data_IF_900154922073
#
_entry.id   IF_900154922073
#
_cell.length_a   1.000
_cell.length_b   1.000
_cell.length_c   1.000
_cell.angle_alpha   90.00
_cell.angle_beta   90.00
_cell.angle_gamma   90.00
#
_symmetry.space_group_name_H-M   'P 1'
#
loop_
_entity.id
_entity.type
_entity.pdbx_description
1 polymer ?
#
# COMPACT_ATOMS: atom_id res chain seq x y z
N UNK A 1 -11.07 -2.03 13.71
CA UNK A 1 -11.24 -0.94 12.75
C UNK A 1 -10.64 0.37 13.36
N UNK A 2 -10.68 1.11 12.95
CA UNK A 2 -10.28 2.34 12.98
C UNK A 2 -11.30 3.75 12.21
N UNK A 3 -11.92 4.32 13.68
CA UNK A 3 -12.99 5.18 13.07
C UNK A 3 -12.89 6.87 13.52
N UNK A 4 -13.13 8.05 13.04
CA UNK A 4 -13.55 8.87 13.80
C UNK A 4 -14.56 8.73 15.07
N UNK A 5 -14.19 9.72 15.83
CA UNK A 5 -15.09 9.78 16.95
C UNK A 5 -16.55 10.09 16.62
N UNK A 6 -16.91 10.44 16.03
CA UNK A 6 -18.63 10.91 15.11
C UNK A 6 -19.02 9.92 14.41
N UNK A 7 -18.30 8.57 14.46
CA UNK A 7 -18.49 7.51 13.22
C UNK A 7 -18.88 6.34 14.55
N UNK A 8 -18.19 6.28 15.83
CA UNK A 8 -17.99 5.16 16.31
C UNK A 8 -19.71 4.86 16.32
N UNK A 9 -20.49 5.54 16.83
CA UNK A 9 -21.76 4.38 16.84
C UNK A 9 -22.40 3.87 16.10
N UNK A 10 -22.18 4.19 14.56
CA UNK A 10 -22.64 4.00 13.82
C UNK A 10 -22.08 2.53 13.37
N UNK A 11 -20.58 2.34 13.63
CA UNK A 11 -20.13 1.29 13.47
C UNK A 11 -20.31 0.26 14.95
N UNK A 12 -20.52 0.67 15.81
CA UNK A 12 -20.82 -0.17 16.65
C UNK A 12 -22.19 -0.66 16.65
N UNK A 13 -22.98 -0.48 15.74
CA UNK A 13 -24.15 -1.08 15.28
C UNK A 13 -24.03 -2.44 14.70
N UNK A 14 -22.91 -2.74 14.10
CA UNK A 14 -22.57 -4.06 13.21
C UNK A 14 -21.22 -4.44 13.67
N UNK A 15 -20.56 -3.78 14.26
CA UNK A 15 -19.08 -4.23 14.66
C UNK A 15 -18.90 -4.41 16.29
N UNK A 16 -18.31 -5.44 17.27
CA UNK A 16 -17.95 -5.34 18.52
C UNK A 16 -17.66 -4.28 18.56
N UNK A 17 -17.55 -3.39 19.79
CA UNK A 17 -17.40 -2.45 20.35
C UNK A 17 -15.57 -2.80 20.40
N UNK A 18 -15.27 -3.77 21.29
CA UNK A 18 -14.07 -4.09 21.54
C UNK A 18 -12.68 -4.09 20.23
N UNK A 19 -13.25 -4.06 19.02
CA UNK A 19 -12.63 -4.13 17.63
C UNK A 19 -12.45 -3.18 16.97
N UNK A 20 -13.24 -1.97 17.73
CA UNK A 20 -13.40 -0.49 17.13
C UNK A 20 -12.54 0.41 18.03
N UNK A 21 -11.61 0.74 17.15
CA UNK A 21 -10.39 2.16 17.86
C UNK A 21 -10.98 3.30 16.87
N UNK A 22 -11.21 4.33 18.28
CA UNK A 22 -11.41 6.02 17.64
C UNK A 22 -10.14 6.83 17.45
N UNK A 23 -9.97 7.30 16.54
CA UNK A 23 -8.81 8.11 15.75
C UNK A 23 -8.81 8.89 17.10
N UNK A 24 -7.15 8.99 17.61
CA UNK A 24 -6.60 10.32 18.39
C UNK A 24 -6.67 11.33 17.11
N UNK A 25 -7.65 12.44 18.04
CA UNK A 25 -7.57 13.51 16.81
C UNK A 25 -6.32 14.35 16.84
N UNK A 26 -5.23 14.02 17.56
CA UNK A 26 -3.64 14.89 17.78
C UNK A 26 -3.10 14.29 16.16
N UNK A 27 -3.37 12.56 15.61
CA UNK A 27 -3.19 12.60 14.42
C UNK A 27 -3.74 13.59 13.21
N UNK A 28 -5.11 13.74 13.47
CA UNK A 28 -5.50 14.57 12.40
C UNK A 28 -5.24 16.44 12.48
N UNK A 29 -4.60 16.42 13.49
CA UNK A 29 -4.38 17.99 13.79
C UNK A 29 -3.00 18.38 13.36
N UNK A 30 -2.23 17.57 13.92
CA UNK A 30 -0.39 17.60 13.39
C UNK A 30 -0.38 16.96 12.27
N UNK A 31 -1.17 16.21 11.26
CA UNK A 31 -0.70 15.65 9.93
C UNK A 31 -0.81 17.03 8.58
N UNK A 32 1.01 16.45 8.62
CA UNK A 32 1.49 17.20 7.44
C UNK A 32 0.83 16.80 5.83
N UNK A 33 -0.16 17.84 5.79
CA UNK A 33 -0.90 17.76 4.10
C UNK A 33 -0.65 18.02 3.11
N UNK A 34 0.75 18.86 3.42
CA UNK A 34 1.71 19.21 2.22
C UNK A 34 0.89 20.00 1.55
N UNK A 35 -0.17 21.36 1.45
CA UNK A 35 -0.61 22.21 1.00
C UNK A 35 -1.24 23.00 2.47
N UNK A 36 -2.46 24.36 1.34
CA UNK A 36 -2.09 25.33 2.88
C UNK A 36 -3.59 25.21 2.84
N UNK A 37 -4.61 24.43 2.67
CA UNK A 37 -5.86 23.93 2.49
C UNK A 37 -6.46 23.70 3.91
N UNK A 38 -5.91 23.68 4.75
CA UNK A 38 -6.25 23.09 6.54
C UNK A 38 -7.43 22.37 6.02
N UNK A 39 -8.58 22.81 7.00
CA UNK A 39 -10.00 21.85 7.01
C UNK A 39 -11.01 22.12 6.59
N UNK A 40 -10.09 23.06 4.80
CA UNK A 40 -11.37 23.39 3.94
C UNK A 40 -11.38 22.13 3.31
N UNK A 41 -11.11 20.50 3.34
CA UNK A 41 -11.28 19.70 2.61
C UNK A 41 -10.79 18.86 4.09
N UNK A 42 -11.03 16.83 3.45
CA UNK A 42 -10.54 16.12 4.33
C UNK A 42 -8.88 16.23 3.83
N UNK A 43 -8.28 16.08 5.57
CA UNK A 43 -7.13 15.93 5.11
C UNK A 43 -6.26 14.21 5.07
N UNK A 44 -7.51 13.55 3.69
CA UNK A 44 -7.22 12.07 3.21
C UNK A 44 -6.64 10.95 4.50
N UNK A 45 -6.82 9.78 3.94
CA UNK A 45 -6.59 8.95 4.97
C UNK A 45 -5.56 8.75 5.52
N UNK A 46 -4.24 9.79 5.48
CA UNK A 46 -2.74 9.16 5.94
C UNK A 46 -2.61 9.97 8.14
N UNK A 47 -3.50 11.01 7.96
CA UNK A 47 -3.92 10.46 9.93
C UNK A 47 -3.87 9.66 10.26
N UNK A 48 -4.99 8.79 9.84
CA UNK A 48 -5.74 7.32 10.05
C UNK A 48 -4.88 6.17 9.97
N UNK A 49 -4.04 6.79 8.87
CA UNK A 49 -2.64 5.83 8.98
C UNK A 49 -1.62 5.97 9.72
N UNK A 50 -0.92 6.64 10.23
CA UNK A 50 -0.32 6.91 11.18
C UNK A 50 -1.02 6.92 12.56
N UNK A 51 -2.13 6.51 12.74
CA UNK A 51 -2.05 5.99 14.27
C UNK A 51 -2.67 4.84 14.09
N UNK A 52 -2.83 4.25 13.05
CA UNK A 52 -2.68 2.75 12.77
C UNK A 52 -1.20 2.47 12.80
N UNK A 53 -0.24 2.67 12.81
CA UNK A 53 1.33 2.76 12.47
C UNK A 53 1.76 2.91 14.40
N UNK A 54 1.27 3.67 14.83
CA UNK A 54 1.49 4.35 15.81
C UNK A 54 0.72 3.07 17.34
N UNK A 55 -0.19 2.54 16.95
CA UNK A 55 -0.80 1.32 17.22
C UNK A 55 0.28 0.10 17.19
N UNK A 56 0.24 -0.39 16.02
CA UNK A 56 1.26 -1.32 15.81
C UNK A 56 2.64 -1.25 16.51
N UNK A 57 3.01 0.25 16.82
CA UNK A 57 4.23 0.05 17.45
C UNK A 57 4.49 -0.18 18.57
N UNK A 58 3.34 0.45 18.93
CA UNK A 58 2.79 -0.21 20.59
C UNK A 58 2.43 -1.37 21.21
N UNK A 59 1.73 -2.12 20.18
CA UNK A 59 1.88 -3.09 19.85
C UNK A 59 2.70 -4.12 20.45
N UNK A 60 4.38 -3.60 20.00
CA UNK A 60 5.11 -4.29 19.94
C UNK A 60 5.51 -5.33 18.40
N UNK A 61 5.11 -5.15 17.20
CA UNK A 61 4.71 -5.81 16.09
C UNK A 61 6.05 -4.88 15.50
N UNK A 62 6.87 -5.56 14.75
CA UNK A 62 8.54 -4.91 13.93
C UNK A 62 7.21 -4.28 12.18
N UNK A 63 6.63 -5.18 11.66
CA UNK A 63 5.75 -4.76 10.46
C UNK A 63 4.48 -4.65 10.66
N UNK A 64 3.70 -4.06 9.87
CA UNK A 64 2.41 -3.93 10.17
C UNK A 64 2.33 -3.98 8.60
N UNK A 65 0.87 -4.21 8.09
CA UNK A 65 0.05 -4.18 6.83
C UNK A 65 -1.06 -2.98 7.04
N UNK A 66 -1.00 -1.95 5.65
CA UNK A 66 -1.89 -1.20 5.85
C UNK A 66 -2.62 -1.73 4.27
N UNK A 67 -4.02 -1.73 4.46
CA UNK A 67 -4.62 -1.97 3.37
C UNK A 67 -5.74 -1.02 2.77
N UNK A 68 -6.25 -0.71 1.67
CA UNK A 68 -7.41 -0.44 1.20
C UNK A 68 -8.58 -1.04 1.28
N UNK A 69 -9.66 -0.41 1.70
CA UNK A 69 -11.09 -1.25 2.16
C UNK A 69 -11.61 -1.74 0.25
N UNK A 70 -10.87 -1.59 -0.39
CA UNK A 70 -11.40 -1.90 -1.86
C UNK A 70 -10.92 -2.87 -2.59
N UNK A 71 -10.39 -3.57 -1.70
CA UNK A 71 -9.42 -4.91 -2.20
C UNK A 71 -10.66 -5.88 -2.19
N UNK A 72 -10.75 -6.62 -3.62
CA UNK A 72 -11.86 -7.67 -3.34
C UNK A 72 -11.39 -9.17 -3.34
N UNK A 73 -10.09 -9.34 -3.78
CA UNK A 73 -9.06 -10.88 -3.65
C UNK A 73 -7.62 -10.45 -3.71
N UNK A 74 -6.95 -11.25 -3.52
CA UNK A 74 -5.37 -11.64 -3.69
C UNK A 74 -5.50 -12.42 -4.67
N UNK A 75 -4.66 -13.01 -5.48
CA UNK A 75 -3.94 -13.96 -6.11
C UNK A 75 -3.07 -14.40 -6.27
N UNK A 76 -2.16 -15.69 -5.96
CA UNK A 76 -1.17 -16.18 -6.90
C UNK A 76 -0.66 -16.59 -8.11
N UNK A 77 -0.11 -15.80 -8.92
CA UNK A 77 0.43 -16.43 -9.72
C UNK A 77 1.89 -16.88 -10.13
N UNK A 78 1.57 -17.93 -10.63
CA UNK A 78 2.87 -19.12 -10.61
C UNK A 78 2.40 -19.92 -11.91
N UNK A 79 3.62 -20.26 -12.81
CA UNK A 79 3.57 -20.48 -13.88
C UNK A 79 2.65 -20.50 -14.92
N UNK A 80 2.26 -19.16 -15.25
CA UNK A 80 0.98 -18.13 -15.66
C UNK A 80 -0.13 -18.78 -15.44
N UNK A 81 -0.44 -19.18 -14.82
CA UNK A 81 -2.09 -19.36 -13.84
C UNK A 81 -1.90 -18.34 -12.63
N UNK A 82 -3.00 -17.44 -12.81
CA UNK A 82 -3.53 -16.68 -11.55
C UNK A 82 -4.82 -17.53 -10.99
N UNK A 83 -4.28 -17.48 -9.39
CA UNK A 83 -5.71 -18.89 -8.83
C UNK A 83 -5.43 -17.90 -7.43
N UNK A 84 -6.96 -17.58 -7.45
CA UNK A 84 -7.59 -16.79 -6.60
C UNK A 84 -7.14 -17.54 -4.87
N UNK A 85 -6.22 -16.61 -3.98
CA UNK A 85 -5.97 -17.14 -3.02
C UNK A 85 -7.15 -17.16 -1.75
N UNK A 86 -7.36 -18.25 -0.95
CA UNK A 86 -8.43 -18.26 -0.31
C UNK A 86 -8.15 -18.33 1.29
N UNK A 87 -6.43 -18.54 1.52
CA UNK A 87 -6.08 -18.60 3.04
C UNK A 87 -5.07 -17.50 2.94
N UNK A 88 -4.70 -17.30 3.85
CA UNK A 88 -3.79 -15.87 4.52
C UNK A 88 -1.88 -16.18 3.87
N UNK A 89 -1.43 -17.62 3.60
CA UNK A 89 -0.70 -17.74 3.63
C UNK A 89 0.37 -16.77 2.67
N UNK A 90 0.04 -16.59 1.52
CA UNK A 90 0.33 -15.46 0.98
C UNK A 90 1.08 -14.49 1.72
N UNK A 91 0.53 -13.90 2.51
CA UNK A 91 1.17 -12.73 3.73
C UNK A 91 1.88 -12.96 3.72
N UNK A 92 2.13 -14.86 4.37
CA UNK A 92 3.50 -15.34 5.51
C UNK A 92 4.55 -15.34 4.37
N UNK A 93 4.26 -15.87 2.96
CA UNK A 93 5.16 -15.95 2.18
C UNK A 93 5.72 -14.95 1.92
N UNK A 94 5.41 -13.15 1.88
CA UNK A 94 5.91 -12.45 1.73
C UNK A 94 6.45 -11.97 2.64
N UNK A 95 5.88 -11.72 3.93
CA UNK A 95 6.72 -11.16 5.26
C UNK A 95 8.14 -11.96 5.48
N UNK A 96 7.98 -13.23 5.24
CA UNK A 96 9.50 -13.78 5.17
C UNK A 96 10.57 -13.38 4.23
N UNK A 97 9.91 -13.23 2.88
CA UNK A 97 10.85 -12.77 2.05
C UNK A 97 11.14 -11.34 2.50
N UNK A 98 10.62 -10.43 2.46
CA UNK A 98 11.23 -8.98 2.59
C UNK A 98 12.15 -8.85 4.43
N UNK A 99 11.64 -9.74 5.13
CA UNK A 99 12.42 -9.76 6.38
C UNK A 99 14.07 -10.50 6.60
N UNK A 100 14.02 -10.84 5.10
CA UNK A 100 15.98 -11.50 4.79
C UNK A 100 16.71 -10.46 4.12
N UNK A 101 15.99 -9.06 4.40
CA UNK A 101 16.90 -7.99 3.54
C UNK A 101 16.94 -6.95 4.40
N UNK A 102 18.02 -6.40 5.09
CA UNK A 102 18.29 -4.96 6.04
C UNK A 102 17.12 -3.50 5.36
N UNK A 103 17.78 -3.17 4.07
CA UNK A 103 17.38 -1.92 3.90
C UNK A 103 15.93 -2.33 2.71
N UNK A 104 14.90 -2.64 3.36
CA UNK A 104 13.90 -2.83 2.98
C UNK A 104 12.68 -2.53 3.88
N UNK A 105 12.30 -1.00 3.66
CA UNK A 105 11.18 -0.64 4.41
C UNK A 105 9.53 -0.87 3.78
N UNK A 106 9.59 -0.93 3.10
CA UNK A 106 7.98 -1.29 1.92
C UNK A 106 8.11 -2.24 1.29
N UNK A 107 7.03 -3.22 1.42
CA UNK A 107 6.67 -4.12 0.05
C UNK A 107 5.11 -4.23 0.03
N UNK A 108 4.58 -4.70 -1.15
CA UNK A 108 3.19 -4.91 -1.47
C UNK A 108 2.98 -5.48 -2.65
N UNK A 109 1.50 -6.21 -2.71
CA UNK A 109 1.53 -6.68 -4.33
C UNK A 109 0.93 -5.62 -5.44
N UNK A 110 1.14 -6.23 -6.44
CA UNK A 110 1.01 -5.56 -7.59
C UNK A 110 -0.41 -5.65 -7.83
N UNK A 111 -1.09 -5.09 -8.47
CA UNK A 111 -2.18 -5.19 -9.13
C UNK A 111 -2.22 -6.11 -10.24
N UNK A 112 -3.65 -7.13 -10.11
CA UNK A 112 -3.72 -8.31 -10.86
C UNK A 112 -3.89 -7.29 -12.59
N UNK A 113 -4.31 -6.43 -12.67
CA UNK A 113 -4.48 -5.78 -14.22
C UNK A 113 -3.38 -5.31 -14.50
N UNK A 114 -2.31 -5.07 -13.78
CA UNK A 114 -0.90 -5.05 -14.45
C UNK A 114 0.09 -5.80 -14.59
N UNK A 115 -0.43 -7.57 -14.31
CA UNK A 115 0.30 -8.52 -14.13
C UNK A 115 -0.95 -9.55 -14.66
N UNK A 116 -0.57 -9.57 -16.14
CA UNK A 116 -1.37 -10.43 -16.84
C UNK A 116 -0.64 -11.87 -17.31
N UNK A 117 -2.15 -12.57 -17.06
CA UNK A 117 -1.81 -14.12 -17.47
C UNK A 117 -1.04 -14.21 -18.84
N UNK A 118 -0.22 -15.10 -19.10
CA UNK A 118 0.20 -15.33 -21.00
C UNK A 118 0.78 -14.09 -20.56
N UNK A 119 2.00 -13.45 -19.91
CA UNK A 119 3.33 -12.65 -19.90
C UNK A 119 4.36 -13.11 -18.91
N UNK A 120 5.07 -13.24 -19.48
CA UNK A 120 6.51 -13.43 -18.38
C UNK A 120 6.92 -11.97 -17.37
N UNK A 121 6.44 -12.54 -16.29
CA UNK A 121 6.76 -11.30 -14.96
C UNK A 121 8.20 -11.97 -14.13
N UNK A 122 8.53 -11.11 -13.80
CA UNK A 122 9.90 -11.64 -12.69
C UNK A 122 8.44 -11.90 -11.46
N UNK A 123 8.89 -12.45 -10.28
CA UNK A 123 8.17 -12.82 -9.35
C UNK A 123 7.81 -11.40 -7.94
N UNK A 124 8.71 -10.68 -8.53
CA UNK A 124 8.74 -9.28 -7.77
C UNK A 124 9.56 -7.94 -9.05
N UNK A 125 8.98 -6.84 -8.70
CA UNK A 125 9.65 -5.50 -9.23
C UNK A 125 10.50 -5.09 -7.71
N UNK A 126 11.73 -4.08 -8.40
CA UNK A 126 12.17 -3.09 -7.21
C UNK A 126 11.70 -1.83 -7.77
N UNK A 127 11.87 -1.01 -6.51
CA UNK A 127 12.23 0.54 -6.36
C UNK A 127 11.28 1.31 -7.14
N UNK A 128 9.77 0.48 -7.02
CA UNK A 128 8.37 1.54 -7.33
C UNK A 128 8.18 2.14 -6.26
N UNK A 129 6.98 2.28 -6.25
CA UNK A 129 5.64 3.34 -5.48
C UNK A 129 5.25 1.88 -5.13
N UNK A 130 4.31 1.78 -4.01
CA UNK A 130 4.02 0.45 -3.01
C UNK A 130 2.52 1.05 -3.06
N UNK A 131 1.43 0.79 -3.04
CA UNK A 131 -0.06 1.30 -2.85
C UNK A 131 -1.30 0.15 -2.42
N UNK A 132 -2.30 0.45 -1.37
CA UNK A 132 -3.07 0.23 -1.52
C UNK A 132 -3.05 -1.60 -0.91
N UNK A 133 -2.03 -2.25 -1.22
CA UNK A 133 -1.95 -3.43 0.18
C UNK A 133 -0.40 -3.32 0.68
N UNK A 134 0.33 -2.25 1.69
CA UNK A 134 1.45 -2.44 2.18
C UNK A 134 2.23 -3.06 2.95
N UNK A 135 3.22 -3.59 2.97
CA UNK A 135 3.63 -4.16 4.37
C UNK A 135 4.90 -3.03 5.05
N UNK A 136 4.72 -2.64 6.32
CA UNK A 136 5.68 -1.16 6.28
C UNK A 136 6.64 -1.66 7.30
N UNK A 137 7.82 -1.24 7.52
CA UNK A 137 8.74 -1.83 8.96
C UNK A 137 8.45 -0.59 9.72
N UNK A 138 8.51 -1.49 11.17
CA UNK A 138 7.84 -0.06 12.11
C UNK A 138 8.93 0.74 12.06
N UNK A 139 10.24 1.00 12.68
CA UNK A 139 11.13 1.54 12.55
C UNK A 139 11.45 2.77 11.34
N UNK A 140 11.05 2.18 9.93
CA UNK A 140 11.25 3.16 9.18
C UNK A 140 11.32 4.86 9.93
N UNK A 141 12.22 5.79 9.29
CA UNK A 141 12.43 6.64 9.79
C UNK A 141 11.21 8.15 9.02
N UNK A 142 10.27 7.26 8.32
CA UNK A 142 9.13 8.27 7.90
C UNK A 142 8.11 8.06 8.60
N UNK A 143 6.77 9.07 8.24
CA UNK A 143 5.39 8.73 8.57
C UNK A 143 4.47 9.43 7.09
N UNK A 144 3.59 8.81 7.14
CA UNK A 144 2.62 9.15 6.07
C UNK A 144 2.22 10.81 6.08
N UNK A 145 2.28 11.41 5.15
CA UNK A 145 2.14 13.14 4.81
C UNK A 145 1.87 12.97 3.33
N UNK A 146 1.38 13.96 3.01
CA UNK A 146 0.26 14.88 2.21
C UNK A 146 -1.14 14.24 1.94
N UNK A 147 -1.78 15.22 1.47
CA UNK A 147 -3.53 14.40 0.87
C UNK A 147 -3.88 13.71 0.07
N UNK A 148 -2.94 13.58 -0.57
CA UNK A 148 -3.03 12.63 -1.50
C UNK A 148 -1.64 12.09 -2.17
N UNK A 149 -2.02 11.00 -2.37
CA UNK A 149 -0.70 10.23 -2.94
C UNK A 149 0.88 10.08 -1.70
N UNK A 150 -0.33 9.80 -0.37
CA UNK A 150 0.89 9.64 0.42
C UNK A 150 1.69 8.75 0.49
N UNK A 151 0.96 7.38 -0.39
CA UNK A 151 1.83 6.27 -0.07
C UNK A 151 2.77 6.33 -1.69
N UNK A 152 2.65 7.07 -2.50
CA UNK A 152 3.58 7.41 -3.10
C UNK A 152 4.96 8.22 -3.03
N UNK A 153 4.57 9.30 -1.66
CA UNK A 153 5.38 10.19 -1.37
C UNK A 153 6.34 9.20 -0.65
N UNK A 154 5.50 8.23 0.51
CA UNK A 154 6.10 7.61 1.33
C UNK A 154 7.22 6.57 0.30
N UNK A 155 7.12 6.07 -0.52
CA UNK A 155 8.10 5.02 -1.36
C UNK A 155 9.21 5.55 -2.03
N UNK A 156 8.59 7.08 -1.99
CA UNK A 156 9.46 8.14 -3.11
C UNK A 156 10.75 8.40 -1.91
N UNK A 157 10.13 8.91 -0.86
CA UNK A 157 11.22 9.38 -0.07
C UNK A 157 12.46 8.02 0.53
N UNK A 158 11.76 6.68 0.75
CA UNK A 158 12.71 5.63 1.38
C UNK A 158 13.59 5.24 -0.01
N UNK A 159 13.17 5.42 -1.23
CA UNK A 159 14.03 5.65 -2.16
C UNK A 159 14.93 5.79 -2.73
N UNK A 160 15.05 7.38 -2.30
CA UNK A 160 16.18 8.80 -2.19
C UNK A 160 17.01 8.14 -1.71
N UNK A 161 16.51 8.04 -0.11
CA UNK A 161 17.73 7.66 0.65
C UNK A 161 18.51 5.99 0.54
N UNK A 162 18.34 5.50 -0.44
CA UNK A 162 19.22 4.90 -0.89
C UNK A 162 18.17 3.25 -0.39
N UNK A 163 17.26 3.52 0.05
CA UNK A 163 16.43 1.86 0.50
C UNK A 163 16.28 1.24 -0.37
N UNK A 164 15.02 0.30 -0.40
CA UNK A 164 14.72 -0.55 -1.53
C UNK A 164 13.30 -0.84 -0.93
N UNK A 165 12.45 -1.43 -2.03
CA UNK A 165 11.28 -1.64 -2.06
C UNK A 165 10.68 -2.41 -3.33
N UNK A 166 10.05 -3.25 -2.20
CA UNK A 166 9.41 -4.84 -3.44
C UNK A 166 8.32 -4.69 -3.45
N UNK A 167 7.81 -4.68 -5.17
CA UNK A 167 6.70 -4.99 -5.18
C UNK A 167 6.12 -6.66 -5.97
N UNK A 168 5.67 -7.10 -4.82
CA UNK A 168 5.66 -8.70 -5.44
C UNK A 168 4.70 -8.72 -6.54
N UNK A 169 4.56 -9.90 -7.89
CA UNK A 169 3.68 -10.14 -8.76
C UNK A 169 3.44 -11.66 -8.70
N UNK A 170 4.22 -12.37 -8.03
CA UNK A 170 3.65 -13.21 -7.50
C UNK A 170 2.49 -13.67 -6.75
N UNK A 171 2.02 -12.63 -6.41
CA UNK A 171 1.39 -12.21 -5.70
C UNK A 171 0.40 -11.20 -5.94
N UNK A 172 -1.09 -10.69 -6.27
CA UNK A 172 -1.61 -9.94 -6.49
C UNK A 172 -2.83 -9.46 -6.06
N UNK A 173 -3.00 -8.05 -5.94
CA UNK A 173 -4.34 -7.50 -5.54
C UNK A 173 -5.49 -7.24 -6.51
N UNK A 174 -7.17 -7.83 -6.42
CA UNK A 174 -8.18 -7.48 -6.82
C UNK A 174 -8.26 -6.14 -6.65
N UNK A 175 -7.88 -4.84 -6.98
CA UNK A 175 -8.12 -3.64 -6.35
C UNK A 175 -9.85 -3.23 -7.44
N UNK A 176 -10.79 -2.75 -6.76
CA UNK A 176 -12.16 -2.43 -7.32
C UNK A 176 -11.65 -0.93 -8.10
N UNK A 177 -12.25 -0.91 -9.41
CA UNK A 177 -11.44 0.65 -9.95
C UNK A 177 -12.69 1.69 -9.50
N UNK A 178 -11.42 2.87 -9.03
CA UNK A 178 -11.81 4.05 -8.47
C UNK A 178 -12.94 4.56 -8.92
N UNK A 179 -13.47 5.24 -8.04
CA UNK A 179 -15.40 5.30 -8.27
C UNK A 179 -16.44 4.94 -8.47
N UNK A 180 -16.05 3.18 -8.22
CA UNK A 180 -17.43 2.38 -8.55
C UNK A 180 -17.95 2.14 -6.94
N UNK A 181 -17.28 2.49 -5.52
CA UNK A 181 -17.66 2.36 -4.25
C UNK A 181 -18.04 3.60 -4.17
N UNK A 182 -19.42 4.51 -3.57
CA UNK A 182 -19.65 5.58 -3.07
C UNK A 182 -19.05 5.69 -1.72
N UNK A 183 -17.82 5.84 -1.50
CA UNK A 183 -17.05 5.95 -0.20
C UNK A 183 -16.24 7.51 -0.23
N UNK A 184 -15.92 7.45 1.02
CA UNK A 184 -15.34 8.82 2.06
C UNK A 184 -14.22 10.14 1.29
N UNK A 185 -13.93 9.32 -0.02
CA UNK A 185 -12.86 10.25 -0.91
C UNK A 185 -13.84 10.51 -2.07
N UNK A 186 -14.83 10.03 -2.48
CA UNK A 186 -15.26 10.10 -4.10
C UNK A 186 -16.11 11.61 -4.41
N UNK A 187 -16.65 11.87 -3.55
CA UNK A 187 -17.84 12.67 -3.68
C UNK A 187 -16.91 14.21 -3.52
N UNK A 188 -16.39 14.39 -2.69
CA UNK A 188 -15.79 15.46 -2.13
C UNK A 188 -14.71 16.06 -2.81
N UNK A 189 -13.65 15.14 -3.73
CA UNK A 189 -12.53 15.27 -4.08
C UNK A 189 -12.51 15.64 -5.38
N UNK A 190 -13.17 15.20 -6.72
CA UNK A 190 -13.10 14.95 -8.07
C UNK A 190 -14.37 15.93 -8.72
N UNK A 191 -14.84 15.89 -8.16
CA UNK A 191 -16.20 16.84 -8.67
C UNK A 191 -16.25 18.17 -9.51
N UNK A 192 -15.39 18.97 -8.75
CA UNK A 192 -15.16 20.25 -9.16
C UNK A 192 -13.83 20.28 -9.33
N UNK A 193 -12.91 19.97 -8.82
CA UNK A 193 -11.48 20.46 -9.46
C UNK A 193 -10.69 19.04 -10.11
N UNK A 194 -11.14 18.08 -10.50
CA UNK A 194 -10.57 17.10 -10.90
C UNK A 194 -9.66 16.32 -10.64
N UNK A 195 -8.50 16.11 -11.55
CA UNK A 195 -7.40 14.68 -10.75
C UNK A 195 -5.97 16.26 -10.60
N UNK A 196 -5.62 16.98 -10.84
CA UNK A 196 -4.64 18.07 -11.11
C UNK A 196 -4.12 18.79 -9.51
N UNK A 197 -5.08 18.58 -8.39
CA UNK A 197 -4.37 19.07 -7.40
C UNK A 197 -3.55 17.52 -6.64
N UNK A 198 -4.58 16.93 -6.92
CA UNK A 198 -3.74 15.39 -6.55
C UNK A 198 -2.07 15.10 -7.43
N UNK A 199 -2.33 15.59 -8.75
CA UNK A 199 -0.94 15.33 -9.23
C UNK A 199 -0.50 15.98 -9.29
N UNK A 200 -0.67 17.39 -9.04
CA UNK A 200 0.67 18.68 -8.56
C UNK A 200 1.13 18.27 -7.91
N UNK A 201 0.47 18.21 -6.11
CA UNK A 201 1.23 17.85 -5.07
C UNK A 201 2.15 16.87 -4.99
N UNK A 202 2.11 15.69 -5.50
CA UNK A 202 3.58 15.05 -5.84
C UNK A 202 4.40 15.68 -7.01
N UNK A 203 3.65 16.46 -7.57
CA UNK A 203 5.22 17.11 -8.62
C UNK A 203 5.85 17.89 -7.83
N UNK A 204 5.25 18.49 -6.91
CA UNK A 204 5.71 19.73 -6.18
C UNK A 204 7.04 19.28 -4.96
N UNK A 205 5.90 18.40 -4.38
CA UNK A 205 6.73 16.92 -3.39
C UNK A 205 7.90 16.60 -4.14
N UNK A 206 8.01 16.22 -5.09
CA UNK A 206 9.08 15.05 -5.95
C UNK A 206 9.13 15.72 -7.28
N UNK A 207 9.78 17.21 -7.57
CA UNK A 207 10.15 17.41 -8.09
C UNK A 207 11.44 16.85 -9.29
N UNK A 208 12.25 16.68 -8.86
CA UNK A 208 13.22 15.49 -9.56
C UNK A 208 13.00 14.36 -9.97
N UNK A 209 11.90 13.52 -9.50
CA UNK A 209 11.39 12.52 -10.86
C UNK A 209 10.07 12.42 -10.85
N UNK A 210 8.98 13.42 -10.26
CA UNK A 210 7.61 13.43 -10.26
C UNK A 210 7.05 14.86 -11.52
N UNK A 211 6.30 14.47 -12.15
CA UNK A 211 5.87 15.71 -12.91
C UNK A 211 4.29 15.66 -13.44
N UNK A 212 3.40 16.80 -13.69
CA UNK A 212 2.09 16.86 -14.14
C UNK A 212 2.23 16.05 -15.41
N UNK A 213 1.01 15.52 -16.10
CA UNK A 213 0.99 15.09 -17.06
C UNK A 213 -0.84 14.61 -17.94
N UNK A 214 -1.14 15.04 -19.15
CA UNK A 214 -2.44 14.78 -19.47
C UNK A 214 -2.33 13.31 -19.82
N UNK A 215 -3.25 12.19 -19.66
CA UNK A 215 -3.40 10.87 -20.03
C UNK A 215 -4.99 10.50 -19.87
N UNK A 216 -5.35 9.52 -20.31
CA UNK A 216 -6.70 9.19 -20.48
C UNK A 216 -7.95 10.05 -20.36
N UNK A 217 -8.01 11.45 -20.72
CA UNK A 217 -8.63 11.86 -20.54
C UNK A 217 -8.92 13.20 -19.12
N UNK A 218 -7.98 12.82 -18.49
CA UNK A 218 -7.29 13.65 -17.08
C UNK A 218 -6.28 14.20 -17.18
N UNK A 219 -5.91 14.51 -15.70
CA UNK A 219 -4.62 15.18 -15.11
C UNK A 219 -4.18 13.87 -14.16
N UNK A 220 -2.46 13.69 -14.50
CA UNK A 220 -2.07 12.13 -14.00
C UNK A 220 -0.77 12.87 -13.46
N UNK A 221 0.16 12.44 -12.39
CA UNK A 221 1.38 12.04 -12.54
C UNK A 221 2.16 11.32 -12.80
N UNK A 222 3.13 12.00 -13.08
CA UNK A 222 4.29 10.90 -13.95
C UNK A 222 5.55 10.61 -13.23
N UNK A 223 6.01 9.59 -12.94
CA UNK A 223 7.41 9.56 -11.84
C UNK A 223 8.24 8.79 -12.67
N UNK A 224 9.20 9.31 -12.82
CA UNK A 224 10.50 8.54 -13.26
C UNK A 224 11.46 7.74 -11.86
N UNK A 225 10.94 6.28 -12.09
CA UNK A 225 11.88 5.57 -11.28
C UNK A 225 13.36 4.58 -11.59
N UNK A 226 13.70 5.47 -12.96
CA UNK A 226 15.50 5.11 -13.04
C UNK A 226 15.99 5.51 -12.21
N UNK A 227 16.23 6.66 -11.78
CA UNK A 227 17.46 6.86 -10.67
C UNK A 227 17.70 5.92 -9.56
N UNK A 228 16.63 5.08 -9.46
CA UNK A 228 16.40 4.55 -7.58
C UNK A 228 16.60 3.15 -8.58
N UNK A 229 17.01 2.67 -10.08
CA UNK A 229 17.47 1.30 -10.29
C UNK A 229 19.26 0.56 -9.38
N UNK A 230 19.85 1.59 -9.10
CA UNK A 230 21.08 1.64 -8.64
C UNK A 230 20.75 1.11 -6.88
N UNK A 231 20.30 1.44 -6.37
CA UNK A 231 19.45 0.87 -5.38
C UNK A 231 19.72 -0.72 -5.38
N UNK A 232 19.86 -1.82 -4.59
CA UNK A 232 20.05 -3.37 -4.48
C UNK A 232 19.62 -3.78 -3.27
N UNK A 233 18.60 -4.86 -2.82
CA UNK A 233 18.65 -5.40 -1.53
C UNK A 233 20.15 -5.35 -1.09
N UNK A 234 20.09 -5.60 0.05
CA UNK A 234 20.92 -6.09 0.37
C UNK A 234 20.79 -6.70 1.89
N UNK A 235 21.10 -8.16 1.46
CA UNK A 235 20.83 -9.45 2.59
C UNK A 235 21.12 -8.93 3.85
N UNK A 236 20.76 -9.35 5.10
CA UNK A 236 21.01 -9.95 6.28
C UNK A 236 22.29 -10.94 6.05
N UNK A 237 23.18 -10.74 6.78
CA UNK A 237 23.89 -11.69 7.28
C UNK A 237 23.89 -13.19 7.76
N UNK A 238 22.82 -13.34 8.44
CA UNK A 238 22.41 -14.24 9.36
C UNK A 238 20.97 -15.21 8.81
N UNK A 239 21.10 -14.75 7.41
CA UNK A 239 19.29 -15.49 6.40
C UNK A 239 19.87 -16.64 6.04
N UNK A 240 19.15 -17.50 6.35
CA UNK A 240 19.50 -18.95 5.84
C UNK A 240 18.66 -19.31 4.84
N UNK A 241 18.70 -19.41 3.79
CA UNK A 241 17.85 -19.69 2.44
C UNK A 241 17.76 -20.88 2.37
N UNK A 242 17.03 -21.93 2.80
CA UNK A 242 16.88 -23.34 2.73
C UNK A 242 16.90 -23.53 1.15
N UNK A 243 17.01 -24.90 0.77
CA UNK A 243 17.17 -25.66 -0.61
C UNK A 243 16.02 -26.05 -0.61
N UNK A 244 15.49 -25.76 -1.77
CA UNK A 244 13.92 -26.51 -2.42
C UNK A 244 12.87 -25.05 -2.30
N UNK A 245 11.68 -25.34 -2.54
CA UNK A 245 10.50 -25.05 -2.68
C UNK A 245 9.81 -24.65 -1.42
N UNK A 246 9.60 -23.63 -0.44
CA UNK A 246 8.68 -23.33 0.83
C UNK A 246 7.30 -22.86 0.05
N UNK A 247 6.25 -23.69 -0.02
CA UNK A 247 4.75 -23.22 -0.74
C UNK A 247 4.23 -22.91 1.03
N UNK A 248 5.06 -22.72 2.02
CA UNK A 248 4.16 -21.95 2.98
C UNK A 248 2.73 -22.74 3.56
N UNK A 249 2.42 -24.03 3.13
CA UNK A 249 1.29 -25.03 3.06
C UNK A 249 0.44 -24.50 2.07
N UNK A 250 0.20 -23.39 1.36
CA UNK A 250 -0.19 -23.15 0.20
C UNK A 250 -0.90 -24.25 -0.51
N UNK A 251 -1.83 -24.96 -1.23
CA UNK A 251 -2.24 -26.11 -2.08
C UNK A 251 -2.81 -25.40 -3.52
N UNK A 252 -2.78 -25.81 -4.41
CA UNK A 252 -3.65 -25.64 -5.44
C UNK A 252 -4.95 -26.60 -5.38
N UNK A 253 -6.20 -25.89 -4.95
CA UNK A 253 -7.36 -26.74 -5.66
C UNK A 253 -7.98 -26.92 -6.57
N UNK A 254 -9.15 -27.77 -6.98
CA UNK A 254 -9.69 -27.74 -7.62
C UNK A 254 -11.41 -27.23 -7.23
N UNK A 255 -12.26 -26.22 -7.11
CA UNK A 255 -12.91 -25.75 -6.64
C UNK A 255 -14.33 -26.74 -6.78
N UNK A 256 -14.37 -27.62 -7.59
CA UNK A 256 -15.45 -28.62 -8.02
C UNK A 256 -15.41 -29.93 -6.73
N UNK A 257 -14.18 -29.86 -5.76
CA UNK A 257 -13.46 -31.07 -4.81
C UNK A 257 -14.21 -30.07 -3.65
N UNK A 258 -14.68 -29.82 -3.11
CA UNK A 258 -14.69 -29.27 -1.52
C UNK A 258 -16.55 -29.05 -1.47
N UNK A 259 -17.15 -30.56 -1.83
CA UNK A 259 -18.34 -30.06 -0.61
C UNK A 259 -17.72 -30.24 1.08
#
# INVERSE_FOLDING_TARGET
IIVEEQEYQTYAEVIDPAKILILDKRFQDEYETCDDLGYTKSKGPGAARNFAWDHSIKAGHKWHWVMDDNIKAFFRLNRNLMARCKTPNFFRASEDFVDRYENVYIAGFNYDFFVQSKQQHPPFGLNTRIYSCLLIRNDIPYRWRGRYNEDTDLSLRVLKDGFCTIQFNAFLQEKLQTQTIKGGNTDDFYSKEGTLPKSKMLADLHPDVARVVWRFGRWHHHVDYKPFKKNKLIRKASVIIPEGNNEYGMKLISIHDAN
#
